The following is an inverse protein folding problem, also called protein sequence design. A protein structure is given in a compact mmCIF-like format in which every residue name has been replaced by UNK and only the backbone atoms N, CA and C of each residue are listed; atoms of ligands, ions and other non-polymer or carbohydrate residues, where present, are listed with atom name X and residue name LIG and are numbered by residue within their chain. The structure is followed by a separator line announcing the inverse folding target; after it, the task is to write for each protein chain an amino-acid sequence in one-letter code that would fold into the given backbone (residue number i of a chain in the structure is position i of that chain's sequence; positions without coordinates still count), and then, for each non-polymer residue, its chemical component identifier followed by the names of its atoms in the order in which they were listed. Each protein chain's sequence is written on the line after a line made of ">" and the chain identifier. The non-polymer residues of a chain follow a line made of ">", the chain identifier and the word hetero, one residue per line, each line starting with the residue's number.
data_IF_575295456636
#
_entry.id   IF_575295456636
#
_cell.length_a   1.000
_cell.length_b   1.000
_cell.length_c   1.000
_cell.angle_alpha   90.00
_cell.angle_beta   90.00
_cell.angle_gamma   90.00
#
_symmetry.space_group_name_H-M   'P 1'
#
loop_
_entity.id
_entity.type
_entity.pdbx_description
1 polymer ?
#
# COMPACT_ATOMS: atom_id res chain seq x y z
N UNK A 1 9.33 1.81 9.12
CA UNK A 1 9.46 2.91 9.28
C UNK A 1 8.56 3.98 9.52
N UNK A 2 8.23 4.79 8.69
CA UNK A 2 7.02 5.69 8.80
C UNK A 2 5.58 5.21 8.78
N UNK A 3 4.89 4.97 8.61
CA UNK A 3 4.26 3.79 8.27
C UNK A 3 3.96 3.41 10.14
N UNK A 4 5.05 2.80 10.31
CA UNK A 4 5.04 2.05 11.76
C UNK A 4 4.90 2.63 12.63
N UNK A 5 5.80 3.95 12.59
CA UNK A 5 5.52 4.92 13.80
C UNK A 5 4.36 5.75 13.75
N UNK A 6 3.85 5.90 12.74
CA UNK A 6 2.35 6.68 12.38
C UNK A 6 1.15 5.68 13.05
N UNK A 7 1.58 4.40 13.10
CA UNK A 7 0.43 3.21 13.54
C UNK A 7 0.71 3.17 14.89
N UNK A 8 2.11 3.51 15.39
CA UNK A 8 2.34 3.68 17.04
C UNK A 8 1.76 4.73 17.64
N UNK A 9 1.71 5.80 17.04
CA UNK A 9 1.48 7.12 17.49
C UNK A 9 -0.41 6.83 17.35
N UNK A 10 -0.67 6.09 16.54
CA UNK A 10 -2.52 6.24 16.25
C UNK A 10 -3.12 4.86 17.64
N UNK A 11 -1.79 4.32 18.06
CA UNK A 11 -2.11 2.95 19.19
C UNK A 11 -1.75 3.84 20.28
N UNK A 12 -1.27 5.01 20.60
CA UNK A 12 -0.76 5.43 21.77
C UNK A 12 -1.60 6.55 22.12
N UNK A 13 -2.42 7.42 20.99
CA UNK A 13 -3.00 8.30 20.96
C UNK A 13 -4.36 7.39 21.39
N UNK A 14 -4.75 6.32 20.83
CA UNK A 14 -6.01 5.66 21.26
C UNK A 14 -6.24 5.18 22.60
N UNK A 15 -4.82 5.12 23.10
CA UNK A 15 -4.50 4.30 24.29
C UNK A 15 -5.02 5.84 25.66
N UNK A 16 -4.11 6.74 25.13
CA UNK A 16 -4.81 7.84 26.15
C UNK A 16 -5.82 8.52 25.55
N UNK A 17 -6.67 7.94 25.10
CA UNK A 17 -8.18 8.57 24.74
C UNK A 17 -8.27 9.81 23.93
N UNK A 18 -7.36 10.38 23.36
CA UNK A 18 -6.92 11.39 22.39
C UNK A 18 -7.70 11.63 20.98
N UNK A 19 -8.15 10.10 20.68
CA UNK A 19 -8.66 9.91 19.44
C UNK A 19 -9.75 8.30 19.48
N UNK A 20 -10.65 8.71 19.44
CA UNK A 20 -11.68 7.10 19.47
C UNK A 20 -11.69 6.07 18.39
N UNK A 21 -10.09 5.91 17.80
CA UNK A 21 -9.79 4.90 16.91
C UNK A 21 -8.82 4.78 16.24
N UNK A 22 -7.71 3.39 16.84
CA UNK A 22 -6.58 3.65 16.33
C UNK A 22 -6.62 2.75 14.61
N UNK A 23 -7.04 3.03 13.96
CA UNK A 23 -7.34 2.77 12.85
C UNK A 23 -6.36 4.12 11.90
N UNK A 24 -6.49 4.26 10.68
CA UNK A 24 -5.11 4.89 9.98
C UNK A 24 -5.46 4.75 8.62
N UNK A 25 -5.85 5.83 8.03
CA UNK A 25 -6.55 5.40 6.68
C UNK A 25 -5.19 5.81 5.90
N UNK A 26 -5.31 5.57 4.61
CA UNK A 26 -3.93 5.79 3.92
C UNK A 26 -4.98 6.37 2.06
N UNK A 27 -4.49 7.60 1.63
CA UNK A 27 -4.72 7.42 0.19
C UNK A 27 -3.03 8.03 -0.57
N UNK A 28 -3.46 6.77 -1.49
CA UNK A 28 -1.83 6.75 -2.41
C UNK A 28 -2.50 8.13 -3.46
N UNK A 29 -2.02 9.31 -3.54
CA UNK A 29 -2.26 10.10 -4.56
C UNK A 29 -2.07 10.20 -5.81
N UNK A 30 -1.00 8.91 -6.00
CA UNK A 30 -0.37 8.68 -7.24
C UNK A 30 -1.50 7.53 -7.86
N UNK A 31 -2.63 7.37 -7.59
CA UNK A 31 -3.56 6.34 -8.04
C UNK A 31 -4.32 7.43 -8.62
N UNK A 32 -4.79 8.63 -8.69
CA UNK A 32 -5.33 9.78 -9.26
C UNK A 32 -4.76 11.07 -9.73
N UNK A 33 -3.82 10.90 -10.82
CA UNK A 33 -2.93 11.19 -11.89
C UNK A 33 -3.93 12.20 -13.18
N UNK A 34 -5.39 11.80 -12.95
CA UNK A 34 -5.87 12.46 -14.61
C UNK A 34 -7.11 12.82 -13.97
N UNK A 35 -7.90 13.82 -14.34
CA UNK A 35 -8.85 14.25 -14.27
C UNK A 35 -10.24 13.99 -14.17
N UNK A 36 -10.24 12.54 -15.40
CA UNK A 36 -10.94 11.46 -15.55
C UNK A 36 -11.62 10.93 -14.18
N UNK A 37 -10.33 10.83 -13.04
CA UNK A 37 -10.29 10.00 -12.06
C UNK A 37 -11.21 10.75 -10.42
N UNK A 38 -11.40 11.92 -10.44
CA UNK A 38 -12.29 12.84 -9.87
C UNK A 38 -13.54 12.23 -9.55
N UNK A 39 -14.76 10.99 -9.67
CA UNK A 39 -15.34 11.05 -8.96
C UNK A 39 -14.65 9.61 -7.61
N UNK A 40 -13.96 9.07 -8.56
CA UNK A 40 -12.87 7.85 -7.64
C UNK A 40 -12.31 8.60 -6.60
N UNK A 41 -11.62 9.31 -6.81
CA UNK A 41 -10.92 10.27 -6.00
C UNK A 41 -12.19 11.10 -4.40
N UNK A 42 -12.84 12.06 -4.78
CA UNK A 42 -14.01 12.39 -4.50
C UNK A 42 -14.84 11.21 -3.41
N UNK A 43 -14.30 9.93 -3.55
CA UNK A 43 -15.71 8.84 -2.86
C UNK A 43 -14.25 8.26 -1.80
N UNK A 44 -13.11 8.69 -2.19
CA UNK A 44 -12.36 7.51 -2.00
C UNK A 44 -12.12 8.60 -0.46
N UNK A 45 -11.86 9.70 -0.78
CA UNK A 45 -11.69 11.19 0.22
C UNK A 45 -13.01 11.18 1.40
N UNK A 46 -13.99 11.07 0.72
CA UNK A 46 -15.35 10.96 1.35
C UNK A 46 -15.16 10.12 2.51
N UNK A 47 -14.87 8.84 1.97
CA UNK A 47 -14.74 7.72 2.77
C UNK A 47 -13.92 7.77 3.72
N UNK A 48 -12.79 8.30 3.58
CA UNK A 48 -11.86 8.25 4.73
C UNK A 48 -12.30 9.21 5.46
N UNK A 49 -12.46 10.66 5.19
CA UNK A 49 -13.24 11.65 6.38
C UNK A 49 -14.33 10.91 6.88
N UNK A 50 -15.21 10.55 6.22
CA UNK A 50 -16.31 9.81 6.88
C UNK A 50 -16.20 8.77 8.16
N UNK A 51 -14.65 8.07 7.84
CA UNK A 51 -14.24 7.14 8.51
C UNK A 51 -14.25 7.19 10.16
N UNK A 52 -14.18 6.50 10.77
CA UNK A 52 -13.79 6.76 12.45
C UNK A 52 -12.54 7.04 12.62
N UNK A 53 -11.34 6.69 11.62
CA UNK A 53 -10.38 7.23 11.81
C UNK A 53 -10.25 8.36 12.06
N UNK A 54 -9.36 8.48 13.12
CA UNK A 54 -8.90 10.29 13.55
C UNK A 54 -7.82 10.84 12.31
N UNK A 55 -6.58 9.76 12.13
CA UNK A 55 -5.84 9.92 11.15
C UNK A 55 -6.01 9.61 9.71
N UNK A 56 -5.03 10.48 9.12
CA UNK A 56 -5.58 10.42 7.23
C UNK A 56 -4.44 10.80 6.75
N UNK A 57 -3.72 9.62 6.17
CA UNK A 57 -2.54 10.02 5.59
C UNK A 57 -2.54 9.94 3.93
N UNK A 58 -1.77 11.11 3.11
CA UNK A 58 -1.58 11.37 2.27
C UNK A 58 -0.49 11.32 1.40
N UNK A 59 -0.32 10.11 0.78
CA UNK A 59 1.17 9.81 0.21
C UNK A 59 1.12 9.84 -1.13
N UNK A 60 2.68 10.22 -1.90
CA UNK A 60 2.87 10.60 -2.95
C UNK A 60 2.00 11.85 -3.78
N UNK A 61 2.23 12.46 -3.11
CA UNK A 61 0.93 13.78 -3.43
C UNK A 61 1.67 14.61 -4.70
N UNK A 62 3.30 14.01 -4.94
CA UNK A 62 3.48 14.97 -6.33
C UNK A 62 3.02 14.55 -6.86
N UNK A 63 2.47 13.29 -7.38
CA UNK A 63 2.25 12.65 -8.60
C UNK A 63 0.55 13.04 -8.36
N UNK A 64 0.16 13.69 -7.95
CA UNK A 64 -1.60 13.54 -7.52
C UNK A 64 -1.92 14.69 -8.93
N UNK A 65 -3.27 14.62 -9.65
CA UNK A 65 -3.92 15.70 -10.39
C UNK A 65 -3.62 17.21 -9.76
N UNK A 66 -3.57 18.11 -10.58
CA UNK A 66 -3.48 19.30 -9.53
C UNK A 66 -4.37 20.06 -8.83
N UNK A 67 -6.24 19.62 -9.28
CA UNK A 67 -7.11 20.05 -8.97
C UNK A 67 -7.40 19.15 -7.35
N UNK A 68 -6.45 18.08 -7.62
CA UNK A 68 -6.85 16.57 -6.06
C UNK A 68 -6.21 17.66 -5.77
N UNK A 69 -5.07 17.72 -5.41
CA UNK A 69 -3.79 18.55 -4.61
C UNK A 69 -4.70 20.02 -4.17
N UNK A 70 -5.19 20.75 -4.30
CA UNK A 70 -5.79 21.66 -4.33
C UNK A 70 -7.47 21.63 -3.02
N UNK A 71 -7.62 20.33 -3.47
CA UNK A 71 -8.75 19.92 -2.20
C UNK A 71 -8.43 19.53 -0.92
N UNK A 72 -6.67 18.48 -1.20
CA UNK A 72 -6.18 18.38 0.30
C UNK A 72 -5.68 19.38 0.61
N UNK A 73 -5.23 20.44 -0.15
CA UNK A 73 -4.23 21.27 0.77
C UNK A 73 -6.07 22.53 1.72
N UNK A 74 -6.84 22.86 0.80
CA UNK A 74 -7.63 23.18 1.62
C UNK A 74 -8.34 22.16 2.90
N UNK A 75 -8.22 21.66 2.55
CA UNK A 75 -8.64 20.99 3.93
C UNK A 75 -7.56 20.26 4.78
N UNK A 76 -6.42 21.02 4.55
CA UNK A 76 -5.27 20.99 5.37
C UNK A 76 -5.12 22.41 5.95
N UNK A 77 -5.17 23.62 5.39
CA UNK A 77 -5.24 25.19 5.80
C UNK A 77 -6.56 25.42 5.87
N UNK A 78 -7.54 25.11 5.43
CA UNK A 78 -9.28 25.87 5.78
C UNK A 78 -9.42 24.73 6.98
N UNK A 79 -9.59 23.40 6.82
CA UNK A 79 -10.10 22.16 7.27
C UNK A 79 -11.65 21.75 6.57
N UNK A 80 -11.68 23.10 5.47
CA UNK A 80 -12.69 22.29 4.30
C UNK A 80 -12.35 23.10 3.32
N UNK A 81 -13.12 21.91 2.03
CA UNK A 81 -12.79 22.10 1.02
C UNK A 81 -14.19 21.83 -0.14
N UNK A 82 -14.17 22.96 -0.81
CA UNK A 82 -15.60 22.98 -1.38
C UNK A 82 -15.63 22.33 -2.67
N UNK A 83 -16.83 21.84 -3.37
CA UNK A 83 -16.54 20.83 -4.09
C UNK A 83 -17.12 21.81 -5.47
N UNK A 84 -16.39 21.29 -7.07
CA UNK A 84 -16.72 22.12 -8.11
C UNK A 84 -18.45 22.13 -8.26
N UNK A 85 -18.91 20.73 -7.82
CA UNK A 85 -20.18 20.03 -8.04
C UNK A 85 -21.18 19.62 -7.00
N UNK A 86 -22.64 19.17 -6.60
CA UNK A 86 -22.93 19.06 -5.51
C UNK A 86 -22.91 16.69 -5.86
N UNK A 87 -22.89 16.46 -4.54
CA UNK A 87 -23.23 15.21 -4.86
C UNK A 87 -24.05 14.68 -3.58
N UNK A 88 -24.92 13.40 -4.08
CA UNK A 88 -25.96 12.56 -2.87
C UNK A 88 -25.19 11.60 -2.58
N UNK A 89 -25.50 10.92 -1.53
CA UNK A 89 -25.21 9.93 -0.94
C UNK A 89 -26.32 8.46 -1.47
N UNK A 90 -26.13 7.85 -2.14
CA UNK A 90 -26.95 6.46 -2.78
C UNK A 90 -25.88 5.22 -2.19
N UNK A 91 -26.82 4.78 -0.96
CA UNK A 91 -26.19 3.46 -0.99
C UNK A 91 -24.78 3.72 -0.40
N UNK A 92 -24.19 4.48 -0.03
CA UNK A 92 -22.86 4.86 0.13
C UNK A 92 -21.95 5.38 -0.88
N UNK A 93 -22.10 5.62 -1.70
CA UNK A 93 -21.77 5.95 -3.26
C UNK A 93 -22.24 7.68 -3.36
N UNK A 94 -21.61 8.23 -3.76
CA UNK A 94 -21.50 9.50 -3.76
C UNK A 94 -21.95 9.74 -5.66
N UNK A 95 -22.85 10.19 -5.77
CA UNK A 95 -23.57 10.69 -7.41
C UNK A 95 -23.60 12.34 -7.32
N UNK A 96 -23.05 12.32 -8.13
CA UNK A 96 -23.50 13.83 -9.05
C UNK A 96 -25.26 13.98 -9.30
N UNK A 97 -25.22 15.25 -8.26
CA UNK A 97 -26.42 16.08 -9.00
C UNK A 97 -26.79 17.41 -9.43
N UNK A 98 -27.43 17.21 -10.29
CA UNK A 98 -27.61 18.46 -11.03
C UNK A 98 -29.05 19.58 -10.51
N UNK A 99 -29.79 18.71 -9.84
CA UNK A 99 -30.82 19.56 -9.44
C UNK A 99 -30.65 20.61 -8.15
N UNK A 100 -30.83 21.37 -8.30
CA UNK A 100 -30.43 22.60 -7.25
C UNK A 100 -31.54 22.78 -5.62
N UNK A 101 -32.02 21.68 -5.90
CA UNK A 101 -33.30 21.75 -4.71
C UNK A 101 -33.23 20.26 -3.60
N UNK A 102 -31.91 19.71 -3.80
CA UNK A 102 -31.82 18.56 -3.29
C UNK A 102 -31.69 18.48 -1.74
N UNK A 103 -32.87 18.11 -0.61
CA UNK A 103 -32.25 17.95 0.34
C UNK A 103 -31.14 17.19 0.98
N UNK A 104 -29.87 17.34 1.48
CA UNK A 104 -28.47 17.02 2.18
C UNK A 104 -27.36 16.59 0.64
N UNK A 105 -27.92 17.58 -0.04
CA UNK A 105 -26.97 17.58 -0.73
C UNK A 105 -25.49 17.93 -0.26
N UNK A 106 -24.21 17.13 -0.57
CA UNK A 106 -22.98 17.54 -0.39
C UNK A 106 -22.41 18.47 -1.39
N UNK A 107 -21.74 19.37 -1.08
CA UNK A 107 -21.19 20.36 -1.69
C UNK A 107 -19.72 21.17 -0.93
N UNK A 108 -19.37 20.29 -0.39
CA UNK A 108 -18.07 20.52 0.34
C UNK A 108 -17.59 18.97 1.41
N UNK A 109 -16.12 18.50 1.70
CA UNK A 109 -15.93 17.63 3.00
C UNK A 109 -15.26 18.84 3.94
N UNK A 110 -15.46 18.46 5.24
CA UNK A 110 -14.74 18.59 6.28
C UNK A 110 -13.64 17.97 6.79
N UNK A 111 -12.52 18.12 6.79
CA UNK A 111 -11.72 17.61 8.11
C UNK A 111 -11.59 17.95 9.06
N UNK A 112 -12.38 18.29 10.37
CA UNK A 112 -13.06 18.45 11.12
C UNK A 112 -12.79 16.98 12.07
N UNK A 113 -11.94 17.14 13.50
CA UNK A 113 -11.71 15.73 14.26
C UNK A 113 -10.94 14.73 13.17
N UNK A 114 -9.85 15.56 12.23
CA UNK A 114 -8.81 14.75 11.88
C UNK A 114 -7.55 15.29 12.15
N UNK A 115 -6.17 14.79 11.65
CA UNK A 115 -5.00 14.56 11.77
C UNK A 115 -4.55 14.67 10.68
N UNK A 116 -4.42 15.62 9.78
CA UNK A 116 -3.86 15.26 8.29
C UNK A 116 -2.45 15.17 7.98
N UNK A 117 -1.55 13.87 7.67
CA UNK A 117 -0.79 13.29 7.61
C UNK A 117 -0.12 13.27 6.23
N UNK A 118 1.20 14.13 6.21
CA UNK A 118 1.78 14.08 4.55
C UNK A 118 3.05 13.49 4.16
N UNK A 119 3.24 12.11 3.68
CA UNK A 119 4.12 11.57 4.09
C UNK A 119 5.38 11.32 2.32
N UNK A 120 6.07 12.17 2.62
CA UNK A 120 7.14 12.33 1.12
C UNK A 120 8.45 11.65 1.47
N UNK A 121 9.07 11.26 0.45
CA UNK A 121 10.63 11.16 0.32
C UNK A 121 11.57 12.19 -0.29
N UNK A 122 10.64 13.08 -0.70
CA UNK A 122 11.35 14.15 -1.75
C UNK A 122 11.87 15.24 -0.43
N UNK A 123 11.68 15.36 0.73
CA UNK A 123 11.94 15.90 1.60
C UNK A 123 10.65 17.37 1.61
N UNK A 124 10.84 18.19 3.01
CA UNK A 124 9.40 19.22 2.86
C UNK A 124 9.79 20.31 1.16
N UNK A 125 10.59 20.33 0.40
CA UNK A 125 10.54 21.00 -0.77
C UNK A 125 9.21 20.67 -1.30
N UNK A 126 9.07 19.04 -1.34
CA UNK A 126 7.99 18.28 -2.51
C UNK A 126 6.66 18.95 -1.89
N UNK A 127 6.48 19.27 -0.46
CA UNK A 127 5.14 19.84 -0.02
C UNK A 127 5.20 21.43 -0.37
N UNK A 128 6.13 22.56 -0.39
CA UNK A 128 5.78 23.39 -0.87
C UNK A 128 5.62 23.48 -2.37
N UNK A 129 6.41 22.88 -3.15
CA UNK A 129 6.19 22.47 -4.59
C UNK A 129 4.88 21.98 -4.97
N UNK A 130 4.38 21.07 -4.43
CA UNK A 130 2.98 20.37 -4.42
C UNK A 130 1.74 21.45 -3.93
N UNK A 131 1.98 22.20 -2.99
CA UNK A 131 0.78 22.65 -1.98
C UNK A 131 0.95 24.07 -1.98
N UNK A 132 1.95 25.20 -2.25
CA UNK A 132 2.46 26.39 -1.88
C UNK A 132 3.14 26.74 -1.03
N UNK A 133 3.83 27.54 -0.56
CA UNK A 133 5.25 28.00 -0.05
C UNK A 133 4.62 27.99 1.24
N UNK A 134 3.61 28.81 1.46
CA UNK A 134 2.51 29.44 2.26
C UNK A 134 2.13 28.02 3.42
N UNK A 135 1.73 26.95 2.35
CA UNK A 135 1.37 25.26 3.26
C UNK A 135 1.97 25.21 4.48
N UNK A 136 3.38 25.33 4.77
CA UNK A 136 4.06 25.02 5.72
C UNK A 136 3.39 25.90 7.23
N UNK A 137 3.01 26.79 6.85
CA UNK A 137 2.46 27.64 7.67
C UNK A 137 1.49 27.00 9.05
N UNK A 138 0.73 25.74 7.67
CA UNK A 138 -0.48 25.22 8.71
C UNK A 138 -0.23 24.11 9.09
N UNK A 139 0.84 23.49 8.86
CA UNK A 139 1.90 21.99 9.18
C UNK A 139 2.34 22.56 10.77
N UNK A 140 1.89 21.67 11.62
CA UNK A 140 2.05 21.58 13.26
C UNK A 140 3.57 21.45 13.02
N UNK A 141 3.74 19.96 12.78
CA UNK A 141 4.78 19.79 12.80
C UNK A 141 5.48 18.65 11.69
N UNK A 142 7.00 18.93 11.51
CA UNK A 142 7.70 18.35 10.51
C UNK A 142 8.77 17.14 11.12
N UNK A 143 8.25 16.35 11.13
CA UNK A 143 9.39 14.73 11.62
C UNK A 143 10.28 14.77 10.02
N UNK A 144 11.22 14.33 10.06
CA UNK A 144 12.37 14.14 8.79
C UNK A 144 12.95 12.78 9.78
N UNK A 145 13.08 11.57 9.17
CA UNK A 145 13.44 10.05 9.24
C UNK A 145 14.98 10.39 8.68
N UNK A 146 15.21 10.09 9.45
CA UNK A 146 17.14 9.85 8.84
C UNK A 146 17.71 8.48 7.86
N UNK A 147 18.14 8.38 6.95
CA UNK A 147 18.54 7.13 6.55
C UNK A 147 19.13 6.18 8.06
N UNK A 148 18.29 4.43 7.63
CA UNK A 148 18.50 3.31 8.46
C UNK A 148 20.62 3.27 8.63
N UNK A 149 20.78 2.98 9.85
CA UNK A 149 22.23 2.68 9.82
C UNK A 149 22.25 1.29 9.56
N UNK A 150 23.55 0.92 9.45
CA UNK A 150 23.89 -0.62 9.46
C UNK A 150 23.27 -1.23 10.82
N UNK A 151 23.45 -0.77 11.84
CA UNK A 151 23.74 -1.06 13.54
C UNK A 151 22.01 -1.14 13.65
N UNK A 152 21.20 -0.08 13.00
CA UNK A 152 19.51 0.37 13.10
C UNK A 152 19.09 -0.81 11.97
N UNK A 153 19.58 -1.17 11.01
CA UNK A 153 19.39 -2.54 10.20
C UNK A 153 19.56 -3.66 11.12
N UNK A 154 20.38 -3.88 11.50
CA UNK A 154 21.02 -5.72 12.27
C UNK A 154 19.97 -5.76 13.45
N UNK A 155 19.69 -4.51 14.29
CA UNK A 155 18.49 -5.05 15.04
C UNK A 155 17.03 -5.18 14.44
N UNK A 156 16.78 -4.16 13.39
CA UNK A 156 15.72 -4.59 13.10
C UNK A 156 15.29 -5.56 12.52
N UNK A 157 16.49 -6.13 11.62
CA UNK A 157 16.21 -8.00 11.18
C UNK A 157 16.00 -8.61 12.15
N UNK A 158 16.91 -8.53 13.53
CA UNK A 158 16.54 -9.72 14.43
C UNK A 158 15.26 -9.57 15.09
N UNK A 159 14.76 -8.09 15.20
CA UNK A 159 13.24 -7.97 15.61
C UNK A 159 12.46 -8.74 14.58
N UNK A 160 12.52 -8.52 12.90
CA UNK A 160 12.01 -9.65 12.10
C UNK A 160 11.95 -10.53 11.88
N UNK A 161 13.17 -11.46 12.18
CA UNK A 161 13.18 -12.69 12.49
C UNK A 161 12.71 -13.31 13.69
N UNK A 162 12.46 -12.61 14.79
CA UNK A 162 11.77 -13.10 15.98
C UNK A 162 10.20 -13.48 15.78
N UNK A 163 9.51 -11.79 15.27
CA UNK A 163 8.73 -12.14 14.29
C UNK A 163 8.22 -13.33 13.58
N UNK A 164 8.89 -13.34 12.40
CA UNK A 164 8.86 -14.32 11.67
C UNK A 164 8.90 -16.19 12.26
N UNK A 165 9.87 -16.43 13.14
CA UNK A 165 9.74 -17.11 14.28
C UNK A 165 8.71 -17.84 14.79
N UNK A 166 8.01 -16.53 15.41
CA UNK A 166 7.42 -16.53 16.36
C UNK A 166 5.37 -16.96 15.21
N UNK A 167 5.49 -16.06 14.74
CA UNK A 167 4.01 -16.01 13.31
C UNK A 167 4.56 -17.90 12.79
N UNK A 168 5.56 -18.05 12.39
CA UNK A 168 5.64 -19.24 11.91
C UNK A 168 5.17 -20.51 13.19
N UNK A 169 5.98 -20.17 13.95
CA UNK A 169 5.07 -21.59 15.48
C UNK A 169 4.18 -21.15 15.38
N UNK A 170 3.15 -20.18 15.74
CA UNK A 170 2.16 -19.99 15.92
C UNK A 170 0.58 -20.76 14.82
N UNK A 171 1.30 -20.36 13.46
CA UNK A 171 0.34 -20.55 12.46
C UNK A 171 0.62 -21.81 12.11
N UNK A 172 2.28 -22.06 11.67
CA UNK A 172 2.36 -23.24 10.68
C UNK A 172 3.12 -24.52 11.43
N UNK A 173 2.86 -24.37 13.13
CA UNK A 173 3.28 -25.59 13.76
C UNK A 173 4.86 -25.73 13.77
N UNK A 174 5.96 -24.32 12.83
CA UNK A 174 6.97 -24.84 12.17
C UNK A 174 8.24 -23.97 13.38
N UNK A 175 9.01 -24.72 14.22
CA UNK A 175 10.18 -23.79 15.08
C UNK A 175 11.49 -23.75 13.92
N UNK A 176 11.28 -22.29 14.05
CA UNK A 176 12.64 -21.50 13.24
C UNK A 176 13.87 -21.21 13.75
N UNK A 177 14.96 -21.76 13.06
CA UNK A 177 16.34 -21.54 13.55
C UNK A 177 16.56 -20.37 12.54
N UNK A 178 17.95 -19.60 12.33
CA UNK A 178 18.39 -19.21 11.40
C UNK A 178 20.03 -19.05 11.77
N UNK A 179 20.73 -19.14 11.09
CA UNK A 179 22.06 -18.74 10.98
C UNK A 179 22.17 -17.44 10.54
N UNK A 180 23.57 -17.01 11.31
CA UNK A 180 24.10 -15.55 11.31
C UNK A 180 23.97 -15.12 9.96
N UNK A 181 24.57 -15.84 9.18
CA UNK A 181 24.90 -15.62 7.83
C UNK A 181 23.28 -15.10 6.90
N UNK A 182 22.57 -15.24 7.28
CA UNK A 182 20.83 -15.13 6.68
C UNK A 182 20.60 -13.68 7.21
N UNK A 183 20.64 -12.98 8.56
CA UNK A 183 20.78 -12.14 8.87
C UNK A 183 21.89 -10.88 7.91
N UNK A 184 22.95 -11.64 8.39
CA UNK A 184 23.97 -10.63 7.38
C UNK A 184 23.63 -10.27 5.81
N UNK A 185 22.96 -11.51 5.27
CA UNK A 185 22.29 -11.57 3.88
C UNK A 185 21.64 -10.74 3.79
N UNK A 186 20.35 -10.38 4.08
CA UNK A 186 19.30 -9.22 4.47
C UNK A 186 20.07 -8.37 4.29
N UNK A 187 20.69 -7.70 5.37
CA UNK A 187 21.65 -6.26 5.38
C UNK A 187 22.04 -5.93 4.02
N UNK A 188 22.52 -7.11 3.39
CA UNK A 188 23.69 -6.86 2.35
C UNK A 188 22.73 -6.34 1.04
N UNK A 189 21.58 -7.09 0.83
CA UNK A 189 20.57 -6.98 -0.31
C UNK A 189 19.13 -6.25 -0.02
N UNK A 190 18.65 -5.65 0.93
CA UNK A 190 17.79 -5.06 1.15
C UNK A 190 17.73 -3.98 -0.21
N UNK A 191 16.91 -3.16 0.18
CA UNK A 191 16.73 -1.83 -0.81
C UNK A 191 16.73 -0.68 0.16
N UNK A 192 17.85 -0.37 0.04
CA UNK A 192 18.43 0.96 1.39
C UNK A 192 17.60 2.11 0.99
N UNK A 193 16.82 2.34 0.14
CA UNK A 193 16.15 3.37 -0.44
C UNK A 193 14.56 3.20 0.21
N UNK A 194 14.29 2.46 1.06
CA UNK A 194 12.92 2.00 1.07
C UNK A 194 12.95 1.67 2.24
N UNK A 195 14.29 1.44 3.47
CA UNK A 195 14.64 1.64 4.28
C UNK A 195 14.09 0.44 4.88
N UNK A 196 13.57 0.16 6.58
CA UNK A 196 12.58 -0.48 7.22
C UNK A 196 11.61 -1.33 6.62
N UNK A 197 10.76 -0.47 5.38
CA UNK A 197 9.61 -1.13 4.68
C UNK A 197 10.29 -2.32 3.93
N UNK A 198 11.81 -2.02 3.52
CA UNK A 198 11.85 -3.12 2.11
C UNK A 198 12.60 -4.53 3.11
N UNK A 199 13.13 -4.07 4.61
CA UNK A 199 13.17 -5.40 5.28
C UNK A 199 12.38 -6.17 5.85
N UNK A 200 11.11 -5.53 6.08
CA UNK A 200 10.01 -6.52 6.77
C UNK A 200 9.15 -6.63 5.61
N UNK A 201 9.03 -6.22 3.95
CA UNK A 201 8.91 -6.70 2.65
C UNK A 201 9.22 -8.33 2.45
N UNK A 202 10.45 -8.23 3.10
CA UNK A 202 11.59 -9.64 2.15
C UNK A 202 11.09 -10.76 3.59
N UNK A 203 10.80 -10.17 4.34
CA UNK A 203 10.43 -11.01 5.80
C UNK A 203 8.81 -11.72 5.59
N UNK A 204 7.99 -10.54 5.63
CA UNK A 204 6.31 -10.93 4.77
C UNK A 204 6.95 -12.32 3.50
N UNK A 205 7.26 -11.89 2.30
CA UNK A 205 7.45 -12.99 1.02
C UNK A 205 8.03 -14.18 1.81
N UNK A 206 9.21 -13.97 3.03
CA UNK A 206 9.40 -15.56 3.71
C UNK A 206 8.43 -16.19 4.52
N UNK A 207 7.50 -15.45 4.63
CA UNK A 207 6.87 -16.25 5.62
C UNK A 207 5.55 -16.66 4.63
N UNK A 208 5.96 -15.91 3.69
CA UNK A 208 4.39 -16.98 2.51
C UNK A 208 5.15 -18.18 1.68
N UNK A 209 6.36 -17.72 1.29
CA UNK A 209 7.04 -19.05 1.03
C UNK A 209 7.11 -20.10 2.42
N UNK A 210 7.55 -19.83 3.02
CA UNK A 210 7.68 -20.88 4.16
C UNK A 210 5.75 -21.33 4.34
N UNK A 211 4.67 -20.65 4.35
CA UNK A 211 3.55 -21.46 4.52
C UNK A 211 3.18 -21.74 3.20
N UNK A 212 3.72 -21.99 2.42
CA UNK A 212 3.52 -22.47 0.80
C UNK A 212 3.97 -23.80 0.90
N UNK A 213 5.77 -23.93 1.62
CA UNK A 213 6.02 -25.07 1.41
C UNK A 213 5.29 -25.91 2.52
N UNK A 214 5.23 -25.16 3.93
CA UNK A 214 4.53 -26.26 4.67
C UNK A 214 2.97 -27.08 4.17
N UNK A 215 2.19 -26.30 3.56
CA UNK A 215 1.15 -26.89 2.82
C UNK A 215 1.15 -27.78 1.74
N UNK A 216 2.56 -27.71 0.97
CA UNK A 216 2.81 -28.38 -0.07
C UNK A 216 2.70 -29.68 0.47
N UNK A 217 2.90 -29.91 1.51
CA UNK A 217 3.50 -31.45 1.76
C UNK A 217 4.55 -31.94 1.26
N UNK A 218 5.75 -31.14 0.39
CA UNK A 218 6.96 -31.48 0.03
C UNK A 218 7.90 -31.63 1.33
N UNK A 219 7.81 -30.66 1.90
CA UNK A 219 8.31 -30.97 3.30
C UNK A 219 8.20 -31.01 4.56
N UNK A 220 7.69 -32.74 4.95
CA UNK A 220 7.62 -33.10 6.35
C UNK A 220 8.24 -32.44 7.50
N UNK A 221 7.94 -31.79 8.38
CA UNK A 221 9.37 -31.54 9.43
C UNK A 221 8.55 -30.29 10.35
N UNK A 222 8.76 -30.39 11.50
CA UNK A 222 8.28 -29.19 12.74
C UNK A 222 8.93 -27.96 12.89
N UNK A 223 10.73 -28.63 12.03
CA UNK A 223 11.63 -27.44 12.59
C UNK A 223 12.08 -27.23 10.78
N UNK A 224 12.49 -25.88 10.98
CA UNK A 224 13.05 -25.01 9.39
C UNK A 224 14.51 -24.42 10.33
N UNK A 225 15.62 -24.70 9.60
CA UNK A 225 16.91 -23.78 9.43
C UNK A 225 17.01 -22.35 8.00
N UNK A 226 16.72 -21.67 8.74
CA UNK A 226 17.06 -20.38 8.05
C UNK A 226 18.29 -20.14 7.55
N UNK A 227 19.30 -20.59 6.41
CA UNK A 227 20.50 -20.05 5.49
C UNK A 227 20.48 -19.52 4.54
N UNK A 228 21.48 -19.24 4.22
CA UNK A 228 21.65 -18.90 2.55
C UNK A 228 22.51 -20.24 1.45
N UNK A 229 21.87 -20.52 0.17
CA UNK A 229 22.74 -21.82 -0.17
C UNK A 229 22.75 -20.64 -1.53
N UNK A 230 23.48 -20.49 -2.00
CA UNK A 230 24.17 -20.34 -3.58
C UNK A 230 23.71 -18.89 -3.51
N UNK A 231 23.84 -18.49 -2.58
CA UNK A 231 23.30 -16.58 -2.75
C UNK A 231 21.73 -16.25 -2.49
N UNK A 232 21.17 -17.49 -2.42
CA UNK A 232 19.76 -17.28 -2.41
C UNK A 232 18.99 -18.24 -1.35
N UNK A 233 18.44 -17.35 0.00
CA UNK A 233 17.84 -17.89 1.59
C UNK A 233 16.99 -18.72 1.15
N UNK A 234 17.03 -19.64 2.37
CA UNK A 234 16.58 -20.98 1.83
C UNK A 234 16.08 -21.35 3.44
N UNK A 235 15.02 -22.10 3.37
CA UNK A 235 14.99 -22.73 4.71
C UNK A 235 14.88 -24.37 4.44
N UNK A 236 15.58 -24.72 5.13
CA UNK A 236 16.52 -26.22 5.47
C UNK A 236 15.27 -27.05 6.62
N UNK A 237 14.35 -28.10 5.40
CA UNK A 237 13.29 -28.66 6.71
C UNK A 237 13.60 -29.95 6.04
N UNK A 238 13.39 -30.89 7.34
CA UNK A 238 14.02 -31.92 7.17
C UNK A 238 15.34 -31.95 6.15
N UNK A 239 16.31 -31.46 5.90
CA UNK A 239 17.27 -31.45 5.28
C UNK A 239 17.30 -31.57 3.81
N UNK A 240 15.98 -31.29 2.85
CA UNK A 240 15.31 -30.40 2.18
C UNK A 240 15.35 -28.62 1.91
N UNK A 241 15.89 -27.97 0.99
CA UNK A 241 16.26 -26.59 0.64
C UNK A 241 14.45 -26.24 -0.10
N UNK A 242 14.22 -25.43 1.10
CA UNK A 242 12.93 -24.30 0.31
C UNK A 242 13.39 -23.43 0.19
N UNK A 243 13.19 -22.51 -0.95
CA UNK A 243 13.39 -21.32 -1.63
C UNK A 243 12.72 -20.30 -0.49
N UNK A 244 13.20 -18.91 -0.42
CA UNK A 244 12.62 -18.15 0.42
C UNK A 244 12.19 -17.17 -0.26
N UNK A 245 12.46 -16.90 -1.59
CA UNK A 245 12.21 -15.26 -2.65
C UNK A 245 10.89 -16.54 -2.96
N UNK A 246 9.99 -15.35 -2.83
CA UNK A 246 9.07 -15.38 -3.67
C UNK A 246 9.46 -15.27 -5.32
N UNK A 247 9.60 -16.33 -6.34
CA UNK A 247 9.97 -15.96 -7.24
C UNK A 247 9.27 -15.09 -8.08
N UNK A 248 10.16 -13.84 -8.52
CA UNK A 248 9.92 -12.63 -9.22
C UNK A 248 8.61 -12.79 -9.84
N UNK A 249 7.00 -13.87 -9.35
CA UNK A 249 6.39 -14.46 -10.72
C UNK A 249 5.57 -13.61 -10.93
N UNK A 250 5.04 -12.57 -9.98
CA UNK A 250 4.41 -11.29 -10.97
C UNK A 250 4.71 -10.32 -12.13
N UNK A 251 6.01 -9.82 -11.83
CA UNK A 251 6.43 -9.05 -12.91
C UNK A 251 7.42 -9.50 -14.08
N UNK A 252 8.01 -10.88 -14.09
CA UNK A 252 8.64 -11.53 -15.11
C UNK A 252 7.81 -12.71 -15.89
N UNK A 253 6.57 -13.21 -14.68
CA UNK A 253 5.92 -13.97 -15.57
C UNK A 253 4.83 -13.26 -16.08
N UNK A 254 4.39 -11.58 -15.66
CA UNK A 254 3.68 -10.93 -16.23
C UNK A 254 4.59 -10.08 -17.72
N UNK A 255 5.23 -10.26 -17.47
CA UNK A 255 6.23 -9.66 -18.47
C UNK A 255 6.69 -10.85 -19.51
N UNK A 256 6.49 -12.16 -19.39
CA UNK A 256 6.77 -12.97 -20.43
C UNK A 256 5.59 -12.95 -20.86
N UNK A 257 4.32 -12.87 -20.32
CA UNK A 257 3.25 -13.26 -20.67
C UNK A 257 2.35 -11.86 -21.61
N UNK A 258 3.05 -10.82 -21.41
CA UNK A 258 2.58 -9.72 -21.97
C UNK A 258 3.75 -9.79 -23.61
N UNK A 259 5.05 -10.45 -23.49
CA UNK A 259 5.86 -10.52 -24.55
C UNK A 259 5.07 -11.47 -25.23
N UNK A 260 4.53 -12.40 -24.90
CA UNK A 260 3.72 -13.78 -25.92
C UNK A 260 2.32 -12.99 -26.37
N UNK A 261 1.72 -12.51 -25.29
CA UNK A 261 0.35 -10.83 -25.77
C UNK A 261 0.93 -10.41 -26.90
N UNK A 262 1.77 -9.68 -27.26
CA UNK A 262 3.07 -8.98 -27.92
C UNK A 262 3.55 -9.89 -29.43
N UNK A 263 3.37 -11.20 -29.49
CA UNK A 263 4.10 -11.80 -30.20
C UNK A 263 2.95 -12.36 -30.82
N UNK A 264 1.50 -12.27 -30.53
CA UNK A 264 0.35 -12.57 -31.51
C UNK A 264 0.36 -11.39 -32.96
N UNK A 265 -0.02 -12.02 -33.74
CA UNK A 265 0.01 -11.12 -35.15
C UNK A 265 -1.24 -10.85 -35.13
N UNK A 266 -1.54 -9.01 -35.53
CA UNK A 266 -2.71 -8.11 -35.16
C UNK A 266 -3.41 -8.24 -33.60
N UNK A 267 -4.58 -8.56 -33.77
CA UNK A 267 -5.58 -8.10 -32.37
C UNK A 267 -5.46 -6.59 -31.97
N UNK A 268 -4.65 -5.71 -32.20
CA UNK A 268 -4.17 -4.77 -31.64
C UNK A 268 -5.24 -4.23 -30.69
N UNK A 269 -6.39 -4.12 -30.66
CA UNK A 269 -8.24 -3.82 -30.00
C UNK A 269 -8.08 -4.68 -29.01
N UNK A 270 -8.03 -5.74 -28.81
CA UNK A 270 -8.13 -7.29 -27.83
C UNK A 270 -7.11 -7.31 -26.76
N UNK A 271 -5.47 -6.87 -27.74
CA UNK A 271 -4.19 -6.47 -27.00
C UNK A 271 -4.32 -5.09 -25.93
N UNK A 272 -4.89 -4.12 -26.31
CA UNK A 272 -5.43 -2.87 -25.75
C UNK A 272 -5.71 -2.94 -24.59
N UNK A 273 -7.19 -3.92 -24.61
CA UNK A 273 -8.61 -4.18 -23.74
C UNK A 273 -7.53 -5.08 -22.61
N UNK A 274 -7.01 -6.03 -22.87
CA UNK A 274 -5.89 -6.94 -21.84
C UNK A 274 -4.97 -5.96 -21.14
N UNK A 275 -4.27 -5.00 -21.59
CA UNK A 275 -3.52 -4.24 -21.03
C UNK A 275 -4.00 -3.39 -20.35
N UNK A 276 -5.63 -2.74 -20.35
CA UNK A 276 -6.41 -1.91 -19.69
C UNK A 276 -7.19 -2.43 -18.72
N UNK A 277 -7.61 -3.84 -18.97
CA UNK A 277 -8.15 -4.41 -17.73
C UNK A 277 -6.79 -5.00 -16.63
N UNK A 278 -5.22 -5.18 -17.24
CA UNK A 278 -4.44 -5.67 -15.83
C UNK A 278 -4.29 -4.24 -15.23
N UNK A 279 -3.80 -2.56 -15.93
CA UNK A 279 -3.68 -2.02 -14.95
C UNK A 279 -5.28 -1.73 -14.36
N UNK A 280 -6.34 -2.03 -14.29
CA UNK A 280 -7.51 -1.74 -13.43
C UNK A 280 -7.44 -2.75 -12.50
N UNK A 281 -7.13 -4.14 -12.78
CA UNK A 281 -6.99 -5.16 -11.48
C UNK A 281 -5.52 -4.75 -10.78
N UNK A 282 -4.17 -3.99 -11.09
CA UNK A 282 -3.44 -3.54 -10.33
C UNK A 282 -3.93 -1.98 -9.19
N UNK A 283 -4.82 -1.62 -10.01
CA UNK A 283 -5.16 -0.28 -9.31
C UNK A 283 -6.47 -0.85 -8.11
N UNK A 284 -6.85 -1.45 -8.31
CA UNK A 284 -8.27 -2.05 -7.45
C UNK A 284 -7.51 -3.00 -6.19
N UNK A 285 -6.34 -3.78 -6.65
CA UNK A 285 -5.48 -4.57 -5.53
C UNK A 285 -5.00 -3.67 -4.43
N UNK A 286 -4.01 -2.31 -5.14
CA UNK A 286 -3.97 -1.56 -4.38
C UNK A 286 -4.54 -0.68 -3.49
N UNK A 287 -5.58 -0.38 -3.98
CA UNK A 287 -6.73 0.05 -3.42
C UNK A 287 -7.53 -0.95 -2.30
N UNK A 288 -7.56 -1.98 -2.27
CA UNK A 288 -7.67 -3.42 -1.24
C UNK A 288 -6.98 -3.09 -0.26
N UNK A 289 -5.42 -2.94 -0.43
CA UNK A 289 -4.39 -3.33 0.42
C UNK A 289 -4.51 -2.20 1.29
N UNK A 290 -4.90 -1.20 0.30
CA UNK A 290 -5.47 0.17 1.38
C UNK A 290 -6.47 0.16 2.34
N UNK A 291 -7.36 -0.57 2.14
CA UNK A 291 -8.27 -1.09 3.14
C UNK A 291 -9.22 0.29 2.01
N UNK A 292 -9.52 0.46 1.50
CA UNK A 292 -10.33 1.11 -0.03
C UNK A 292 -11.49 0.08 -0.53
N UNK A 293 -12.98 0.42 -0.45
CA UNK A 293 -13.71 -0.20 -1.05
C UNK A 293 -13.41 -0.37 -2.81
N UNK A 294 -13.44 -1.46 -3.18
CA UNK A 294 -13.35 -1.77 -4.14
C UNK A 294 -14.88 -2.10 -5.26
N UNK A 295 -15.31 -2.03 -6.45
CA UNK A 295 -16.48 -2.40 -6.85
C UNK A 295 -15.63 -3.40 -7.31
N UNK A 296 -17.00 -4.87 -7.64
CA UNK A 296 -16.72 -6.23 -7.66
C UNK A 296 -16.47 -6.02 -9.00
N UNK A 297 -15.09 -6.48 -10.22
CA UNK A 297 -14.98 -6.23 -11.73
C UNK A 297 -16.11 -7.73 -11.80
N UNK A 298 -16.35 -7.62 -12.95
CA UNK A 298 -16.78 -8.92 -13.16
C UNK A 298 -15.69 -9.58 -14.14
N UNK A 299 -15.33 -10.74 -13.67
CA UNK A 299 -14.41 -11.51 -14.59
C UNK A 299 -14.66 -12.16 -15.44
N UNK A 300 -15.81 -12.30 -15.86
CA UNK A 300 -16.88 -13.11 -16.92
C UNK A 300 -16.67 -12.48 -18.29
N UNK A 301 -15.88 -13.12 -19.33
CA UNK A 301 -15.98 -12.67 -20.73
C UNK A 301 -16.27 -13.81 -21.89
N UNK A 302 -16.74 -13.04 -22.62
CA UNK A 302 -16.93 -13.72 -23.98
C UNK A 302 -16.64 -13.27 -25.06
N UNK A 303 -15.70 -14.93 -25.68
CA UNK A 303 -15.00 -13.93 -26.75
C UNK A 303 -15.95 -14.99 -28.03
N UNK A 304 -16.21 -13.63 -28.91
CA UNK A 304 -16.50 -14.25 -30.35
C UNK A 304 -15.73 -13.80 -31.25
N UNK A 305 -15.77 -15.05 -32.50
CA UNK A 305 -15.16 -14.41 -33.58
C UNK A 305 -15.42 -15.59 -34.46
N UNK A 306 -15.23 -15.29 -35.69
CA UNK A 306 -14.83 -16.40 -36.77
C UNK A 306 -13.82 -17.81 -36.75
N UNK A 307 -14.39 -19.29 -36.70
CA UNK A 307 -13.58 -20.01 -36.24
C UNK A 307 -12.21 -20.22 -37.44
#
# INVERSE_FOLDING_TARGET
>A
GRHTMIRQMAESMYQHQAIESNEVRTLDLSLYTGSAQEPIFLQDLYQSLSSKSAIICFENFESAYPKFRDYVRALAVDGKCILTKRYVLNKGILVETQTGLVKNAIDSFSAEGKYLVFLTTRGVKAAQDAFGADFLYHVLDIISFTAMTEADAKEYVSLCLKNLTNKAKKNLKLSLTAEDSFGEWVIAHYDKSRGADAIMGMFEDYYISLSEASLSGKYPGESALLTIQDDVPVALISGKAAKLSRSKTSSEEIAAVNKELDAIVGLEPIKEYIRSLQAHLQVQELRRQQGLKTSEVSKHMIFTGNP
#
